data_IF_989218454155
#
_entry.id   IF_989218454155
#
_cell.length_a   1.000
_cell.length_b   1.000
_cell.length_c   1.000
_cell.angle_alpha   90.00
_cell.angle_beta   90.00
_cell.angle_gamma   90.00
#
_symmetry.space_group_name_H-M   'P 1'
#
loop_
_entity.id
_entity.type
_entity.pdbx_description
1 polymer ?
#
# COMPACT_ATOMS: atom_id res chain seq x y z
N UNK A 1 5.69 10.79 -16.21
CA UNK A 1 5.33 9.51 -15.47
C UNK A 1 3.89 9.18 -16.15
N UNK A 2 4.11 7.39 -16.13
CA UNK A 2 2.51 6.96 -16.20
C UNK A 2 2.25 7.19 -14.96
N UNK A 3 1.05 7.37 -15.03
CA UNK A 3 -0.28 7.98 -14.07
C UNK A 3 -0.64 6.60 -13.23
N UNK A 4 0.72 6.22 -12.30
CA UNK A 4 0.20 4.64 -11.35
C UNK A 4 -1.35 4.67 -11.52
N UNK A 5 -1.83 3.61 -11.34
CA UNK A 5 -3.06 3.50 -11.49
C UNK A 5 -3.43 4.02 -9.85
N UNK A 6 -4.22 5.17 -9.58
CA UNK A 6 -4.47 4.94 -8.26
C UNK A 6 -5.26 4.04 -7.56
N UNK A 7 -5.71 3.01 -8.49
CA UNK A 7 -6.48 2.29 -7.77
C UNK A 7 -5.63 1.14 -6.72
N UNK A 8 -4.37 1.57 -7.48
CA UNK A 8 -3.55 0.10 -6.84
C UNK A 8 -2.60 0.88 -5.45
N UNK A 9 -2.25 2.29 -5.05
CA UNK A 9 -2.11 2.71 -4.09
C UNK A 9 -2.80 2.30 -3.15
N UNK A 10 -2.06 1.58 -2.49
CA UNK A 10 -3.42 1.39 -0.76
C UNK A 10 -2.32 2.23 0.11
N UNK A 11 -2.99 2.51 1.33
CA UNK A 11 -2.29 2.78 2.88
C UNK A 11 -1.48 1.83 3.29
N UNK A 12 -0.79 1.82 3.79
CA UNK A 12 0.01 0.43 4.96
C UNK A 12 0.20 1.13 6.12
N UNK A 13 -0.27 0.42 7.55
CA UNK A 13 0.44 0.93 8.57
C UNK A 13 0.78 -0.70 9.35
N UNK A 14 2.09 -0.24 9.98
CA UNK A 14 3.22 -1.14 10.98
C UNK A 14 2.48 -1.11 11.85
N UNK A 15 2.84 -1.91 13.07
CA UNK A 15 3.03 -1.36 14.83
C UNK A 15 3.52 -0.25 14.84
N UNK A 16 4.79 0.04 14.54
CA UNK A 16 5.38 1.00 14.80
C UNK A 16 5.34 2.33 13.53
N UNK A 17 4.87 2.32 12.50
CA UNK A 17 4.60 3.73 11.90
C UNK A 17 2.83 3.46 11.18
N UNK A 18 2.48 4.22 10.73
CA UNK A 18 1.09 4.69 10.15
C UNK A 18 1.32 5.31 9.01
N UNK A 19 0.12 5.61 8.18
CA UNK A 19 0.33 6.14 6.99
C UNK A 19 1.49 5.95 5.81
N UNK A 20 1.88 5.00 5.72
CA UNK A 20 2.69 4.78 4.40
C UNK A 20 1.77 4.43 3.27
N UNK A 21 2.58 4.98 2.26
CA UNK A 21 2.02 4.66 1.24
C UNK A 21 3.10 3.93 0.31
N UNK A 22 2.13 2.90 0.02
CA UNK A 22 2.54 1.90 -1.22
C UNK A 22 1.63 1.35 -2.03
N UNK A 23 2.35 1.07 -3.47
CA UNK A 23 1.81 -0.10 -4.35
C UNK A 23 1.44 -1.64 -4.53
N UNK A 24 0.57 -2.22 -4.30
CA UNK A 24 0.30 -3.72 -4.50
C UNK A 24 0.31 -3.81 -6.40
N UNK A 25 1.84 -4.50 -6.42
CA UNK A 25 2.24 -5.32 -7.41
C UNK A 25 2.19 -6.30 -7.68
N UNK A 26 1.79 -6.97 -6.86
CA UNK A 26 1.25 -8.69 -7.36
C UNK A 26 0.62 -8.86 -5.94
N UNK A 27 -0.15 -10.27 -5.96
CA UNK A 27 -0.77 -10.54 -4.78
C UNK A 27 -1.04 -12.32 -5.26
N UNK A 28 -0.88 -13.27 -4.19
CA UNK A 28 -0.84 -14.48 -4.21
C UNK A 28 -2.06 -14.98 -3.15
N UNK A 29 -2.07 -16.29 -2.98
CA UNK A 29 -3.09 -17.01 -2.34
C UNK A 29 -2.49 -16.49 -0.68
N UNK A 30 -1.45 -16.33 -0.17
CA UNK A 30 -0.47 -16.42 0.79
C UNK A 30 0.21 -14.84 1.06
N UNK A 31 0.30 -14.18 0.14
CA UNK A 31 1.04 -13.41 0.07
C UNK A 31 0.70 -12.14 -0.43
N UNK A 32 1.10 -10.91 -0.07
CA UNK A 32 1.14 -9.71 -0.90
C UNK A 32 2.30 -9.29 -1.31
N UNK A 33 2.32 -8.49 -2.59
CA UNK A 33 3.22 -7.79 -2.50
C UNK A 33 3.44 -6.43 -3.01
N UNK A 34 4.24 -5.66 -2.20
CA UNK A 34 3.96 -4.03 -1.79
C UNK A 34 5.10 -3.45 -2.42
N UNK A 35 4.79 -2.20 -2.95
CA UNK A 35 6.17 -1.29 -3.53
C UNK A 35 6.35 0.09 -2.42
N UNK A 36 7.02 0.37 -2.12
CA UNK A 36 7.06 1.84 -0.89
C UNK A 36 7.51 2.57 -1.35
N UNK A 37 6.85 3.64 -1.72
CA UNK A 37 7.25 5.02 -2.08
C UNK A 37 7.69 5.84 -0.92
N UNK A 38 9.30 6.19 -1.20
CA UNK A 38 9.35 6.82 0.02
C UNK A 38 9.93 8.11 -0.59
N UNK A 39 10.22 8.80 0.58
CA UNK A 39 10.46 10.02 -0.11
C UNK A 39 11.40 10.81 -0.68
N UNK A 40 12.21 9.93 -1.63
CA UNK A 40 13.05 9.96 -2.66
C UNK A 40 12.59 9.38 -3.71
N UNK A 41 12.31 9.67 -4.81
CA UNK A 41 11.68 9.20 -6.04
C UNK A 41 12.00 8.30 -6.82
N UNK A 42 13.86 8.08 -6.37
CA UNK A 42 14.37 7.00 -7.19
C UNK A 42 13.98 5.49 -6.15
N UNK A 43 14.24 5.81 -4.94
CA UNK A 43 14.49 4.35 -3.69
C UNK A 43 12.76 4.19 -3.67
N UNK A 44 12.86 3.12 -4.16
CA UNK A 44 11.61 1.82 -4.05
C UNK A 44 11.61 0.43 -3.33
N UNK A 45 11.29 0.53 -1.98
CA UNK A 45 11.24 -0.70 -1.45
C UNK A 45 10.45 -1.77 -2.02
N UNK A 46 10.90 -2.93 -2.24
CA UNK A 46 9.41 -4.12 -2.08
C UNK A 46 9.81 -4.76 -1.16
N UNK A 47 8.46 -5.06 -0.90
CA UNK A 47 8.48 -6.01 0.46
C UNK A 47 7.18 -7.04 0.38
N UNK A 48 7.40 -8.05 0.45
CA UNK A 48 6.50 -8.99 0.43
C UNK A 48 5.67 -9.45 1.46
N UNK A 49 4.83 -9.48 2.38
CA UNK A 49 3.73 -9.71 3.42
C UNK A 49 2.62 -10.56 3.69
N UNK A 50 3.00 -11.33 4.43
CA UNK A 50 1.87 -12.81 4.40
C UNK A 50 0.58 -12.40 4.81
N UNK A 51 -0.79 -12.68 3.73
CA UNK A 51 -2.03 -12.18 4.21
C UNK A 51 -2.55 -12.77 5.42
N UNK A 52 -1.82 -13.46 5.79
CA UNK A 52 -2.27 -14.12 7.75
C UNK A 52 -2.14 -13.08 8.34
N UNK A 53 -0.94 -12.06 8.29
CA UNK A 53 -0.53 -10.68 9.25
C UNK A 53 -1.07 -9.35 9.16
N UNK A 54 -2.38 -9.60 7.66
CA UNK A 54 -2.86 -8.29 7.18
C UNK A 54 -3.57 -8.21 7.80
N UNK A 55 -4.42 -7.02 8.17
CA UNK A 55 -6.09 -6.84 7.84
C UNK A 55 -6.42 -5.51 7.33
N UNK A 56 -7.43 -5.62 6.11
CA UNK A 56 -7.57 -5.47 5.20
C UNK A 56 -8.71 -4.19 6.00
N UNK A 57 -8.93 -3.12 5.43
CA UNK A 57 -9.92 -1.63 5.97
C UNK A 57 -10.23 -0.58 4.58
N UNK A 58 -11.00 -0.15 4.92
CA UNK A 58 -11.60 1.21 4.18
C UNK A 58 -10.25 2.47 4.51
N UNK A 59 -9.80 3.11 3.56
CA UNK A 59 -8.73 4.16 3.78
C UNK A 59 -9.82 6.01 4.15
N UNK A 60 -10.93 6.32 5.20
CA UNK A 60 -11.89 7.32 4.61
C UNK A 60 -10.79 8.16 4.56
N UNK A 61 -9.42 8.46 4.58
CA UNK A 61 -8.46 9.95 4.73
C UNK A 61 -8.43 10.28 3.41
N UNK A 62 -8.11 8.98 2.49
CA UNK A 62 -7.48 9.44 1.20
C UNK A 62 -8.51 8.53 0.10
N UNK A 63 -8.69 9.05 -0.96
CA UNK A 63 -9.54 8.64 -2.42
C UNK A 63 -8.46 8.83 -3.56
N UNK A 64 -8.98 8.41 -4.56
CA UNK A 64 -8.24 7.94 -5.63
C UNK A 64 -9.26 8.62 -6.75
N UNK A 65 -8.33 9.66 -7.63
CA UNK A 65 -8.88 10.38 -8.40
C UNK A 65 -8.61 9.40 -9.67
N UNK A 66 -9.46 9.26 -10.13
CA UNK A 66 -9.33 8.19 -11.48
C UNK A 66 -10.62 9.23 -12.67
N UNK A 67 -10.02 10.06 -13.92
CA UNK A 67 -10.77 10.57 -14.56
C UNK A 67 -11.85 9.77 -15.22
N UNK A 68 -11.89 8.56 -15.18
CA UNK A 68 -12.68 7.68 -15.96
C UNK A 68 -13.59 6.40 -14.99
N UNK A 69 -13.28 6.70 -13.69
CA UNK A 69 -14.00 5.67 -12.56
C UNK A 69 -14.91 7.08 -11.51
N UNK A 70 -16.00 6.60 -11.03
CA UNK A 70 -16.17 7.31 -9.62
C UNK A 70 -15.40 7.34 -8.80
N UNK A 71 -14.93 8.68 -7.70
CA UNK A 71 -14.12 8.37 -7.01
C UNK A 71 -14.56 7.05 -5.74
N UNK A 72 -13.04 6.58 -5.73
CA UNK A 72 -13.08 5.36 -4.94
C UNK A 72 -12.49 5.44 -3.69
N UNK A 73 -12.97 5.01 -2.38
CA UNK A 73 -11.78 4.94 -1.34
C UNK A 73 -10.86 4.04 -1.32
N UNK A 74 -9.74 4.40 -0.77
CA UNK A 74 -8.54 4.24 -1.03
C UNK A 74 -8.55 2.34 0.10
N UNK A 75 -7.62 1.62 -0.37
CA UNK A 75 -7.64 0.42 0.67
C UNK A 75 -6.51 0.76 1.75
N UNK A 76 -6.61 0.40 2.94
CA UNK A 76 -5.70 0.38 3.77
C UNK A 76 -5.22 -1.26 4.66
N UNK A 77 -4.34 -1.55 4.46
CA UNK A 77 -3.55 -2.38 5.04
C UNK A 77 -3.01 -2.49 6.52
N UNK A 78 -3.69 -3.20 7.58
CA UNK A 78 -2.67 -2.40 8.88
C UNK A 78 -2.01 -4.45 9.16
N UNK A 79 -0.80 -4.54 9.39
CA UNK A 79 0.17 -5.47 9.23
C UNK A 79 0.55 -5.30 11.00
N UNK A 80 0.53 -6.76 11.29
CA UNK A 80 0.14 -7.17 12.50
C UNK A 80 1.62 -7.71 12.89
N UNK A 81 3.15 -6.36 12.43
CA UNK A 81 4.34 -6.25 12.51
C UNK A 81 4.73 -4.92 12.62
N UNK A 82 6.05 -5.27 12.87
CA UNK A 82 6.45 -3.79 12.36
C UNK A 82 7.45 -3.90 11.14
N UNK A 83 7.71 -2.98 11.14
CA UNK A 83 8.02 -2.66 9.90
C UNK A 83 9.77 -3.22 8.92
N UNK A 84 10.24 -4.25 8.00
CA UNK A 84 11.13 -4.07 7.71
C UNK A 84 11.91 -3.45 7.67
N UNK A 85 13.47 -3.48 7.84
CA UNK A 85 14.52 -2.28 7.87
C UNK A 85 14.74 -1.61 6.67
N UNK A 86 14.32 -0.26 6.41
CA UNK A 86 14.76 0.11 4.97
C UNK A 86 13.46 1.09 4.03
N UNK A 87 12.20 0.47 5.34
CA UNK A 87 10.90 1.26 4.98
C UNK A 87 10.46 2.43 6.33
#
# INVERSE_FOLDING_TARGET
APWINPAERITVDFNDVTGLNAEVFGCTENVVYLLFQEAFPHMKDQVTIPLKAVQVEEDDGHYTRDPDAPLQWRLRLRVNQNRPEGI
#
